data_IF_489386583763
#
_entry.id   IF_489386583763
#
_cell.length_a   1.000
_cell.length_b   1.000
_cell.length_c   1.000
_cell.angle_alpha   90.00
_cell.angle_beta   90.00
_cell.angle_gamma   90.00
#
_symmetry.space_group_name_H-M   'P 1'
#
loop_
_entity.id
_entity.type
_entity.pdbx_description
1 polymer ?
#
# COMPACT_ATOMS: atom_id res chain seq x y z
N UNK A 1 59.06 -5.85 48.64
CA UNK A 1 59.70 -6.07 47.70
C UNK A 1 58.48 -6.34 46.56
N UNK A 2 58.20 -5.78 45.77
CA UNK A 2 56.62 -6.03 44.81
C UNK A 2 57.15 -6.44 43.68
N UNK A 3 56.57 -7.91 43.29
CA UNK A 3 56.94 -8.40 41.56
C UNK A 3 56.41 -8.10 40.60
N UNK A 4 57.27 -8.35 39.59
CA UNK A 4 57.10 -7.21 38.19
C UNK A 4 55.70 -8.49 37.66
N UNK A 5 54.97 -7.77 36.66
CA UNK A 5 54.12 -8.35 36.00
C UNK A 5 54.71 -8.92 34.70
N UNK A 6 53.89 -10.11 34.13
CA UNK A 6 54.24 -11.11 33.41
C UNK A 6 54.19 -10.27 31.44
N UNK A 7 55.61 -10.11 30.62
CA UNK A 7 55.59 -9.88 29.33
C UNK A 7 54.57 -10.57 28.95
N UNK A 8 53.69 -10.00 28.18
CA UNK A 8 52.56 -10.79 26.89
C UNK A 8 53.64 -10.99 25.77
N UNK A 9 53.79 -12.21 25.21
CA UNK A 9 53.89 -12.80 24.02
C UNK A 9 52.86 -12.33 23.31
N UNK A 10 53.81 -12.04 21.75
CA UNK A 10 52.82 -11.61 20.46
C UNK A 10 52.21 -12.69 20.11
N UNK A 11 51.25 -13.59 19.35
CA UNK A 11 51.01 -14.35 19.32
C UNK A 11 50.44 -14.11 17.42
N UNK A 12 50.55 -14.50 16.73
CA UNK A 12 50.70 -14.60 15.19
C UNK A 12 49.38 -13.89 14.94
N UNK A 13 49.35 -13.12 13.74
CA UNK A 13 48.70 -12.72 12.53
C UNK A 13 47.30 -13.42 12.44
N UNK A 14 46.25 -12.71 12.89
CA UNK A 14 44.46 -13.21 12.55
C UNK A 14 44.60 -12.88 11.44
N UNK A 15 44.30 -13.67 10.64
CA UNK A 15 43.33 -13.75 9.49
C UNK A 15 42.47 -12.81 8.80
N UNK A 16 42.39 -12.10 8.44
CA UNK A 16 41.87 -11.29 7.92
C UNK A 16 40.82 -12.13 6.86
N UNK A 17 39.42 -12.28 7.53
CA UNK A 17 38.40 -13.50 6.96
C UNK A 17 37.81 -12.69 5.64
N UNK A 18 37.96 -12.10 4.98
CA UNK A 18 37.80 -10.97 3.52
C UNK A 18 36.38 -12.13 3.41
N UNK A 19 35.29 -11.02 3.57
CA UNK A 19 33.94 -11.19 3.28
C UNK A 19 33.65 -10.68 1.45
N UNK A 20 33.22 -12.00 1.35
CA UNK A 20 33.25 -12.62 -0.08
C UNK A 20 31.81 -11.59 -0.69
N UNK A 21 32.19 -10.60 -1.11
CA UNK A 21 30.81 -9.38 -1.59
C UNK A 21 30.31 -10.76 -2.55
N UNK A 22 29.32 -10.99 -2.09
CA UNK A 22 28.15 -11.97 -3.03
C UNK A 22 28.26 -11.17 -4.30
N UNK A 23 28.58 -11.22 -5.33
CA UNK A 23 28.46 -10.45 -6.96
C UNK A 23 26.67 -10.93 -7.05
N UNK A 24 25.43 -10.29 -6.77
CA UNK A 24 24.65 -10.31 -6.98
C UNK A 24 24.15 -9.76 -8.64
N UNK A 25 23.98 -10.95 -9.42
CA UNK A 25 23.91 -11.40 -10.51
C UNK A 25 22.57 -9.93 -11.02
N UNK A 26 22.59 -9.19 -11.46
CA UNK A 26 21.92 -7.77 -12.01
C UNK A 26 21.74 -8.69 -13.58
N UNK A 27 20.48 -8.51 -13.11
CA UNK A 27 19.21 -9.59 -14.40
C UNK A 27 19.49 -8.01 -15.44
N UNK A 28 20.01 -7.96 -16.80
CA UNK A 28 19.87 -7.15 -17.55
C UNK A 28 18.27 -7.40 -17.52
N UNK A 29 17.44 -5.56 -17.72
CA UNK A 29 16.79 -4.99 -17.84
C UNK A 29 16.05 -4.90 -19.18
N UNK A 30 14.83 -5.94 -19.40
CA UNK A 30 14.28 -5.72 -20.18
C UNK A 30 13.56 -4.74 -21.10
N UNK A 31 13.44 -4.26 -22.25
CA UNK A 31 11.76 -3.49 -22.40
C UNK A 31 10.70 -4.25 -22.99
N UNK A 32 10.09 -4.60 -21.76
CA UNK A 32 9.06 -5.20 -22.08
C UNK A 32 7.95 -4.53 -21.95
N UNK A 33 6.96 -4.24 -22.40
CA UNK A 33 5.62 -3.91 -22.93
C UNK A 33 4.17 -4.84 -22.72
N UNK A 34 3.27 -4.03 -21.94
CA UNK A 34 1.81 -4.86 -22.20
C UNK A 34 1.75 -4.49 -20.74
N UNK A 35 0.28 -5.47 -20.30
CA UNK A 35 -0.68 -5.37 -19.25
C UNK A 35 -0.27 -6.61 -18.21
N UNK A 36 -0.34 -6.82 -16.81
CA UNK A 36 -0.70 -7.64 -15.83
C UNK A 36 -1.56 -7.38 -15.47
N UNK A 37 -2.84 -8.41 -15.34
CA UNK A 37 -4.09 -8.56 -14.37
C UNK A 37 -3.71 -9.44 -13.35
N UNK A 38 -3.52 -9.12 -12.21
CA UNK A 38 -3.04 -9.98 -10.87
C UNK A 38 -4.06 -9.87 -9.97
N UNK A 39 -4.53 -10.86 -9.83
CA UNK A 39 -5.52 -11.16 -8.49
C UNK A 39 -4.35 -11.18 -7.18
N UNK A 40 -4.77 -9.94 -6.75
CA UNK A 40 -3.99 -9.57 -5.43
C UNK A 40 -4.06 -10.25 -4.56
N UNK A 41 -3.04 -10.80 -3.54
CA UNK A 41 -4.27 -11.28 -2.40
C UNK A 41 -3.80 -10.37 -1.13
N UNK A 42 -4.76 -10.81 -0.36
CA UNK A 42 -4.57 -9.60 1.23
C UNK A 42 -3.11 -10.07 1.44
N UNK A 43 -2.83 -9.36 2.31
CA UNK A 43 -1.75 -8.90 3.12
C UNK A 43 -0.09 -8.68 2.52
N UNK A 44 -0.55 -8.40 0.88
CA UNK A 44 0.17 -7.88 0.00
C UNK A 44 0.14 -6.30 -0.26
N UNK A 45 1.61 -5.20 -0.39
CA UNK A 45 0.55 -3.87 -0.91
C UNK A 45 0.46 -3.91 -2.56
N UNK A 46 0.09 -2.64 -3.07
CA UNK A 46 0.46 -2.88 -4.44
C UNK A 46 1.42 -2.56 -5.06
N UNK A 47 2.54 -1.57 -4.39
CA UNK A 47 4.08 -1.66 -4.37
C UNK A 47 4.49 -2.53 -4.95
N UNK A 48 4.21 -3.74 -3.55
CA UNK A 48 5.40 -4.98 -3.78
C UNK A 48 5.02 -5.65 -4.58
N UNK A 49 3.36 -6.21 -4.75
CA UNK A 49 3.19 -6.76 -6.14
C UNK A 49 3.40 -6.03 -7.57
N UNK A 50 3.83 -4.82 -7.59
CA UNK A 50 4.68 -4.20 -8.46
C UNK A 50 5.83 -4.67 -8.79
N UNK A 51 6.68 -4.58 -7.69
CA UNK A 51 8.03 -5.02 -7.45
C UNK A 51 8.26 -6.33 -7.99
N UNK A 52 7.32 -7.03 -7.26
CA UNK A 52 7.15 -8.84 -7.98
C UNK A 52 7.41 -9.38 -9.53
N UNK A 53 6.18 -8.03 -9.98
CA UNK A 53 6.01 -8.66 -11.41
C UNK A 53 7.54 -7.85 -11.93
N UNK A 54 7.53 -6.81 -11.94
CA UNK A 54 8.81 -6.36 -12.61
C UNK A 54 9.91 -6.90 -12.81
N UNK A 55 10.67 -7.45 -11.52
CA UNK A 55 11.32 -8.48 -11.24
C UNK A 55 10.88 -10.07 -12.01
N UNK A 56 9.95 -10.72 -12.31
CA UNK A 56 9.82 -11.72 -12.75
C UNK A 56 10.29 -11.43 -14.29
N UNK A 57 9.32 -10.29 -14.86
CA UNK A 57 9.83 -9.77 -16.05
C UNK A 57 10.82 -9.02 -16.68
N UNK A 58 11.86 -8.70 -15.62
CA UNK A 58 13.16 -8.16 -15.83
C UNK A 58 12.85 -6.81 -16.58
N UNK A 59 11.99 -6.59 -16.28
CA UNK A 59 11.18 -4.57 -16.58
C UNK A 59 11.82 -3.45 -16.20
N UNK A 60 12.00 -2.82 -16.74
CA UNK A 60 12.37 -1.46 -17.01
C UNK A 60 11.64 -0.38 -16.46
N UNK A 61 10.12 -0.48 -16.86
CA UNK A 61 9.63 0.14 -16.07
C UNK A 61 8.38 -0.70 -15.86
N UNK A 62 7.61 -0.15 -14.55
CA UNK A 62 6.63 -1.43 -14.01
C UNK A 62 5.76 -0.01 -13.04
N UNK A 63 3.80 -0.28 -13.21
CA UNK A 63 3.27 0.69 -12.22
C UNK A 63 1.83 -0.13 -12.08
N UNK A 64 1.29 0.19 -11.23
CA UNK A 64 -0.24 -0.33 -11.12
C UNK A 64 -1.26 0.61 -11.50
N UNK A 65 -2.70 0.55 -12.35
CA UNK A 65 -3.32 1.50 -12.09
C UNK A 65 -4.69 1.01 -11.19
N UNK A 66 -4.43 2.02 -10.20
CA UNK A 66 -5.33 2.05 -9.14
C UNK A 66 -4.39 1.36 -8.02
N UNK A 67 -4.85 1.51 -6.67
CA UNK A 67 -4.44 0.95 -5.71
C UNK A 67 -5.06 0.28 -5.09
N UNK A 68 -4.56 -0.91 -4.43
CA UNK A 68 -5.76 -1.77 -3.36
C UNK A 68 -4.79 -1.70 -2.04
N UNK A 69 -5.17 -1.66 -1.07
CA UNK A 69 -4.30 -1.84 0.44
C UNK A 69 -4.22 -3.11 0.76
N UNK A 70 -3.33 -3.24 1.76
CA UNK A 70 -2.87 -4.42 2.27
C UNK A 70 -4.41 -5.87 2.34
N UNK A 71 -5.63 -4.84 3.05
CA UNK A 71 -6.31 -5.49 3.71
C UNK A 71 -7.26 -5.98 2.50
N UNK A 72 -7.28 -5.57 1.38
CA UNK A 72 -8.06 -5.60 0.53
C UNK A 72 -7.22 -6.71 -0.76
N UNK A 73 -7.63 -7.63 -1.07
CA UNK A 73 -7.73 -8.66 -2.78
C UNK A 73 -8.62 -8.11 -3.77
N UNK A 74 -8.26 -8.54 -4.41
CA UNK A 74 -8.76 -8.43 -6.38
C UNK A 74 -7.91 -7.84 -7.51
N UNK A 75 -8.55 -7.49 -8.38
CA UNK A 75 -7.74 -7.14 -9.73
C UNK A 75 -6.76 -5.86 -9.26
N UNK A 76 -5.70 -6.52 -9.66
CA UNK A 76 -4.79 -5.00 -9.54
C UNK A 76 -3.96 -4.96 -11.37
N UNK A 77 -4.34 -3.96 -12.61
CA UNK A 77 -3.97 -3.87 -13.65
C UNK A 77 -2.04 -3.22 -13.00
N UNK A 78 -1.54 -4.36 -13.85
CA UNK A 78 -0.07 -3.59 -14.13
C UNK A 78 0.33 -3.35 -15.29
N UNK A 79 1.01 -2.14 -15.24
CA UNK A 79 1.38 -1.61 -16.75
C UNK A 79 2.84 -1.89 -16.60
N UNK A 80 3.33 -2.37 -18.09
CA UNK A 80 5.03 -2.93 -17.95
C UNK A 80 5.24 -1.77 -19.28
N UNK A 81 6.47 -1.22 -18.99
CA UNK A 81 7.09 -0.15 -20.66
C UNK A 81 6.14 0.75 -20.82
N UNK A 82 6.00 1.12 -22.42
CA UNK A 82 4.96 1.83 -22.98
C UNK A 82 3.84 1.50 -22.05
N UNK A 83 3.47 0.85 -21.99
CA UNK A 83 1.67 0.63 -21.09
C UNK A 83 1.72 1.59 -20.06
N UNK A 84 2.57 1.80 -19.27
CA UNK A 84 2.39 2.70 -18.30
C UNK A 84 1.91 3.99 -18.95
N UNK A 85 1.98 4.31 -20.15
CA UNK A 85 1.62 5.84 -20.66
C UNK A 85 0.02 5.92 -20.65
N UNK A 86 -0.67 4.63 -20.76
CA UNK A 86 -2.42 4.53 -20.33
C UNK A 86 -2.63 4.36 -19.27
N UNK A 87 -2.14 3.99 -18.29
CA UNK A 87 -2.57 4.31 -16.83
C UNK A 87 -3.57 5.20 -16.44
N UNK A 88 -3.53 6.28 -17.01
CA UNK A 88 -4.48 7.41 -16.52
C UNK A 88 -5.80 6.69 -16.79
N UNK A 89 -5.87 6.07 -18.23
CA UNK A 89 -7.13 5.36 -19.01
C UNK A 89 -8.13 4.48 -18.28
N UNK A 90 -6.72 3.65 -17.17
CA UNK A 90 -7.84 2.56 -16.60
C UNK A 90 -7.67 3.40 -15.39
N UNK A 91 -7.24 3.78 -14.50
CA UNK A 91 -7.85 4.51 -13.60
C UNK A 91 -8.62 5.82 -13.43
N UNK A 92 -9.14 6.17 -14.18
CA UNK A 92 -10.65 6.54 -14.81
C UNK A 92 -11.88 5.71 -15.13
N UNK A 93 -11.49 4.17 -15.40
CA UNK A 93 -12.29 3.37 -15.82
C UNK A 93 -13.24 2.63 -14.05
N UNK A 94 -14.35 2.40 -15.00
CA UNK A 94 -15.27 1.66 -14.03
C UNK A 94 -14.43 0.58 -12.75
N UNK A 95 -14.96 0.88 -11.91
CA UNK A 95 -14.73 0.12 -10.33
C UNK A 95 -15.94 -1.18 -9.58
N UNK A 96 -15.74 -1.78 -8.93
CA UNK A 96 -16.03 -2.59 -8.36
C UNK A 96 -15.64 -3.31 -7.27
N UNK A 97 -16.45 -3.17 -6.20
CA UNK A 97 -16.03 -3.42 -4.50
C UNK A 97 -16.81 -3.81 -3.67
N UNK A 98 -16.91 -4.87 -3.61
CA UNK A 98 -17.46 -6.12 -2.22
C UNK A 98 -16.53 -6.02 -1.30
N UNK A 99 -17.56 -5.11 -0.05
CA UNK A 99 -16.84 -5.47 1.23
C UNK A 99 -17.78 -5.93 2.35
N UNK A 100 -17.36 -5.96 3.72
CA UNK A 100 -18.31 -6.39 4.58
C UNK A 100 -18.12 -5.03 5.79
N UNK A 101 -19.57 -4.47 6.43
CA UNK A 101 -19.46 -3.70 7.44
C UNK A 101 -19.92 -4.57 8.48
N UNK A 102 -19.01 -4.18 9.67
CA UNK A 102 -19.33 -4.87 11.35
C UNK A 102 -19.89 -3.61 11.85
N UNK A 103 -20.99 -3.87 12.62
CA UNK A 103 -21.97 -2.64 13.10
C UNK A 103 -21.55 -2.53 14.76
N UNK A 104 -20.97 -1.45 15.00
CA UNK A 104 -20.95 -1.33 16.60
C UNK A 104 -19.81 -0.81 16.53
N UNK A 105 -18.90 -0.42 16.05
CA UNK A 105 -17.61 0.26 16.31
C UNK A 105 -17.44 1.04 15.02
N UNK A 106 -16.81 2.41 15.50
CA UNK A 106 -15.96 3.22 14.37
C UNK A 106 -14.75 3.23 14.32
N UNK A 107 -13.49 3.25 13.90
CA UNK A 107 -12.43 3.12 13.43
C UNK A 107 -12.08 4.23 13.16
N UNK A 108 -10.62 4.48 13.47
CA UNK A 108 -9.89 5.85 13.24
C UNK A 108 -9.22 5.42 11.47
N UNK A 109 -9.24 4.28 10.80
CA UNK A 109 -8.87 3.88 9.62
C UNK A 109 -10.06 3.79 8.65
N UNK A 110 -11.07 3.79 9.23
CA UNK A 110 -12.06 2.97 8.36
C UNK A 110 -12.27 2.27 8.07
N UNK A 111 -11.27 1.02 9.05
CA UNK A 111 -10.90 -0.63 8.33
C UNK A 111 -10.62 -1.43 9.78
N UNK A 112 -10.46 -2.14 9.63
CA UNK A 112 -10.21 -3.44 10.84
C UNK A 112 -9.53 -3.02 11.49
N UNK A 113 -8.26 -2.44 10.79
CA UNK A 113 -6.42 -2.28 11.23
C UNK A 113 -6.72 -1.23 12.51
N UNK A 114 -7.44 -0.36 12.31
CA UNK A 114 -7.64 0.69 12.92
C UNK A 114 -7.68 0.78 14.28
N UNK A 115 -7.73 1.89 15.34
CA UNK A 115 -8.27 1.89 16.62
C UNK A 115 -9.69 2.52 16.71
N UNK A 116 -10.39 1.67 18.07
CA UNK A 116 -12.04 1.68 18.20
C UNK A 116 -11.82 3.44 18.46
N UNK A 117 -12.37 4.24 17.56
CA UNK A 117 -12.61 5.61 18.17
C UNK A 117 -14.14 5.80 18.94
N UNK A 118 -15.13 4.82 18.27
CA UNK A 118 -16.38 5.07 19.03
C UNK A 118 -17.33 3.50 18.68
N UNK A 119 -18.05 3.84 19.97
CA UNK A 119 -19.10 1.89 19.79
C UNK A 119 -20.27 2.64 19.61
N UNK A 120 -21.18 1.49 19.55
CA UNK A 120 -22.97 1.53 19.40
C UNK A 120 -23.44 0.24 19.99
N UNK A 121 -24.36 0.44 20.59
CA UNK A 121 -25.18 -0.91 20.66
C UNK A 121 -26.27 -1.41 19.26
N UNK A 122 -26.73 0.04 18.87
CA UNK A 122 -27.52 0.04 17.63
C UNK A 122 -27.41 -1.30 16.85
N UNK A 123 -28.22 -1.89 16.06
CA UNK A 123 -27.97 -2.62 15.37
C UNK A 123 -29.24 -2.54 13.98
N UNK A 124 -28.83 -2.05 13.08
CA UNK A 124 -29.69 -1.37 12.16
C UNK A 124 -30.46 -2.67 11.47
N UNK A 125 -31.70 -2.64 10.77
CA UNK A 125 -32.46 -3.70 10.49
C UNK A 125 -32.07 -3.66 8.76
N UNK A 126 -32.70 -5.03 7.68
CA UNK A 126 -32.00 -4.78 6.78
C UNK A 126 -32.71 -3.87 5.87
N UNK A 127 -34.06 -3.27 6.13
CA UNK A 127 -34.98 -2.00 5.74
C UNK A 127 -34.49 -0.69 6.54
N UNK A 128 -33.82 -0.35 7.39
CA UNK A 128 -32.94 0.64 7.62
C UNK A 128 -32.29 0.99 6.66
N UNK A 129 -31.03 0.06 6.47
CA UNK A 129 -30.17 -0.43 5.80
C UNK A 129 -30.57 -0.07 4.12
N UNK A 130 -31.75 -0.49 3.63
CA UNK A 130 -32.10 -0.20 2.56
C UNK A 130 -32.47 1.26 2.18
N UNK A 131 -33.13 1.56 3.33
CA UNK A 131 -33.59 2.85 3.36
C UNK A 131 -32.51 3.71 3.28
N UNK A 132 -31.14 3.90 3.61
CA UNK A 132 -30.26 5.11 3.29
C UNK A 132 -29.25 4.53 2.33
N UNK A 133 -29.42 3.30 1.58
CA UNK A 133 -28.55 2.97 0.33
C UNK A 133 -28.59 4.05 -0.92
N UNK A 134 -30.05 4.88 -1.03
CA UNK A 134 -30.32 5.21 -1.77
C UNK A 134 -28.97 6.89 -1.90
N UNK A 135 -29.08 7.67 -0.91
CA UNK A 135 -28.22 8.45 -0.43
C UNK A 135 -26.75 8.54 -1.28
N UNK A 136 -26.33 7.44 -1.12
CA UNK A 136 -24.94 7.11 -1.21
C UNK A 136 -25.01 6.70 -2.84
N UNK A 137 -25.92 6.91 -3.53
CA UNK A 137 -26.10 6.60 -5.56
C UNK A 137 -26.17 7.70 -5.78
N UNK A 138 -25.38 7.86 -7.15
CA UNK A 138 -25.34 8.69 -7.67
C UNK A 138 -24.27 9.64 -8.01
N UNK A 139 -24.33 11.28 -8.02
CA UNK A 139 -23.13 12.25 -7.84
C UNK A 139 -22.81 12.52 -6.53
N UNK A 140 -22.01 12.04 -5.57
CA UNK A 140 -22.08 12.80 -4.33
C UNK A 140 -21.01 13.48 -3.61
N UNK A 141 -21.10 14.36 -2.78
CA UNK A 141 -19.56 14.65 -1.89
C UNK A 141 -19.08 13.91 -0.75
N UNK A 142 -17.86 13.36 -1.62
CA UNK A 142 -16.93 12.75 -0.44
C UNK A 142 -15.97 13.43 -0.05
N UNK A 143 -16.05 13.28 1.62
CA UNK A 143 -14.54 13.78 1.89
C UNK A 143 -14.01 12.67 2.28
N UNK A 144 -12.84 12.33 1.63
CA UNK A 144 -12.00 11.57 2.03
C UNK A 144 -11.25 11.22 3.62
N UNK A 145 -10.96 9.58 3.75
CA UNK A 145 -10.18 9.61 5.07
C UNK A 145 -8.94 10.06 5.48
N UNK A 146 -8.46 10.41 6.64
CA UNK A 146 -7.25 10.74 6.82
C UNK A 146 -6.23 10.08 6.05
N UNK A 147 -6.74 8.32 6.69
CA UNK A 147 -5.79 8.29 5.85
C UNK A 147 -5.87 7.00 4.77
N UNK A 148 -5.84 8.05 3.96
CA UNK A 148 -6.36 7.68 2.46
C UNK A 148 -4.73 7.72 1.59
N UNK A 149 -4.31 7.36 0.25
CA UNK A 149 -3.48 7.36 -0.44
C UNK A 149 -3.31 8.54 -1.39
N UNK A 150 -4.30 9.54 -1.17
CA UNK A 150 -4.27 11.09 -1.66
C UNK A 150 -2.92 12.19 -1.27
N UNK A 151 -2.41 12.45 -2.67
CA UNK A 151 -1.83 13.25 -2.47
C UNK A 151 -2.07 15.05 -1.77
N UNK A 152 -1.56 15.29 -0.64
CA UNK A 152 -1.52 16.83 -0.86
C UNK A 152 0.17 17.31 -0.67
N UNK A 153 0.31 18.09 -1.37
CA UNK A 153 1.49 19.08 -1.77
C UNK A 153 2.51 17.94 -2.09
N UNK A 154 2.61 17.25 -2.61
CA UNK A 154 3.26 16.08 -2.86
C UNK A 154 3.41 14.82 -2.24
N UNK A 155 3.15 14.84 -1.09
CA UNK A 155 3.02 13.88 0.44
C UNK A 155 1.74 12.88 0.18
N UNK A 156 1.99 11.55 0.72
CA UNK A 156 0.22 11.28 0.99
C UNK A 156 -0.10 11.40 2.16
N UNK A 157 -1.75 11.45 2.34
CA UNK A 157 -1.99 12.15 3.41
C UNK A 157 -2.13 11.02 4.39
N UNK A 158 -2.28 9.62 4.33
CA UNK A 158 -1.86 8.90 5.48
C UNK A 158 -0.11 9.15 6.21
N UNK A 159 0.82 9.09 5.19
CA UNK A 159 2.22 9.70 5.56
C UNK A 159 1.63 10.78 6.53
N UNK A 160 1.25 11.67 6.17
CA UNK A 160 0.92 12.68 6.88
C UNK A 160 0.35 12.93 8.53
N UNK A 161 -0.98 11.42 8.43
CA UNK A 161 -1.81 11.37 9.58
C UNK A 161 -0.89 10.39 10.50
N UNK A 162 0.25 9.87 9.83
CA UNK A 162 0.91 8.66 11.00
C UNK A 162 1.96 9.83 11.55
N UNK A 163 2.32 10.71 11.15
CA UNK A 163 3.46 12.14 11.73
C UNK A 163 2.15 12.97 13.04
N UNK A 164 0.87 12.37 13.22
CA UNK A 164 0.22 13.02 14.32
C UNK A 164 -0.53 14.27 13.32
N UNK A 165 -0.47 14.42 11.84
CA UNK A 165 -0.26 15.67 11.41
C UNK A 165 -2.22 15.74 11.07
N UNK A 166 -2.80 16.66 11.44
CA UNK A 166 -4.48 16.69 10.86
C UNK A 166 -4.09 18.00 10.08
N UNK A 167 -5.03 16.95 8.72
CA UNK A 167 -4.81 17.14 7.29
C UNK A 167 -6.52 17.15 7.06
N UNK A 168 -6.71 19.03 6.78
CA UNK A 168 -8.35 19.08 6.54
C UNK A 168 -8.27 18.61 4.57
N UNK A 169 -9.12 17.75 4.18
CA UNK A 169 -9.02 16.73 3.00
C UNK A 169 -10.63 17.64 3.16
N UNK A 170 -10.78 18.20 1.38
CA UNK A 170 -11.46 18.86 1.02
C UNK A 170 -12.22 17.69 0.24
N UNK A 171 -13.64 17.77 0.21
CA UNK A 171 -14.41 17.15 0.03
C UNK A 171 -14.27 17.24 -1.94
N UNK A 172 -14.67 16.44 -1.97
CA UNK A 172 -14.22 16.05 -3.85
C UNK A 172 -15.80 15.15 -4.33
N UNK A 173 -15.90 15.40 -5.37
CA UNK A 173 -17.38 14.98 -6.20
C UNK A 173 -16.86 13.64 -6.48
N UNK A 174 -17.87 12.44 -6.64
CA UNK A 174 -17.74 10.83 -6.60
C UNK A 174 -18.67 10.55 -7.38
N UNK A 175 -18.90 9.77 -8.39
CA UNK A 175 -20.29 8.92 -9.51
C UNK A 175 -20.17 7.48 -8.55
N UNK A 176 -21.06 7.12 -8.04
CA UNK A 176 -21.34 5.92 -7.63
C UNK A 176 -22.73 4.96 -8.08
N UNK A 177 -22.89 3.81 -8.74
CA UNK A 177 -23.82 2.97 -9.42
C UNK A 177 -24.05 1.76 -8.91
#
# INVERSE_FOLDING_TARGET
LPIPPPQGGRGPDGEQGGREKKKQFRRDKRDVHGWVILDKPVGMTSTHAVSVVKRLFSAKRCGHAGTLDPLASGCLPIAMGEATKTVPFVMDGRKLYRFTVQWGEERDTDDSEGRVVETSEKRPTVEEIRAVLPSYVGTIQQVPPQYSAIKIEGERAYELAREGQTVELKARTVDIG
#
